data_IF_832789963498
#
_entry.id   IF_832789963498
#
_cell.length_a   1.000
_cell.length_b   1.000
_cell.length_c   1.000
_cell.angle_alpha   90.00
_cell.angle_beta   90.00
_cell.angle_gamma   90.00
#
_symmetry.space_group_name_H-M   'P 1'
#
loop_
_entity.id
_entity.type
_entity.pdbx_description
1 polymer ?
#
# COMPACT_ATOMS: atom_id res chain seq x y z
N UNK A 1 -24.54 16.74 -22.69
CA UNK A 1 -24.36 15.56 -22.57
C UNK A 1 -24.91 15.29 -20.91
N UNK A 2 -25.28 13.85 -20.93
CA UNK A 2 -26.25 12.77 -20.32
C UNK A 2 -25.31 12.53 -19.01
N UNK A 3 -25.93 12.29 -17.47
CA UNK A 3 -25.10 12.26 -16.18
C UNK A 3 -24.30 10.75 -17.18
N UNK A 4 -25.22 9.87 -18.13
CA UNK A 4 -24.62 8.31 -18.55
C UNK A 4 -23.38 8.64 -18.96
N UNK A 5 -23.22 9.29 -19.78
CA UNK A 5 -21.99 9.77 -20.39
C UNK A 5 -20.63 9.96 -19.71
N UNK A 6 -21.36 10.79 -18.99
CA UNK A 6 -19.84 10.95 -17.99
C UNK A 6 -19.24 9.88 -17.18
N UNK A 7 -20.59 9.13 -16.83
CA UNK A 7 -20.04 7.93 -15.84
C UNK A 7 -19.41 6.84 -16.72
N UNK A 8 -19.68 6.86 -18.13
CA UNK A 8 -18.98 6.11 -18.82
C UNK A 8 -17.80 6.17 -19.28
N UNK A 9 -17.34 7.52 -19.45
CA UNK A 9 -15.99 8.11 -19.55
C UNK A 9 -15.19 7.75 -18.30
N UNK A 10 -15.76 8.00 -16.97
CA UNK A 10 -15.11 7.92 -15.88
C UNK A 10 -14.78 6.52 -15.85
N UNK A 11 -15.60 5.66 -15.96
CA UNK A 11 -15.62 3.96 -15.53
C UNK A 11 -14.64 3.23 -16.96
N UNK A 12 -14.53 4.08 -18.51
CA UNK A 12 -13.71 3.32 -19.51
C UNK A 12 -11.76 3.92 -19.37
N UNK A 13 -11.71 5.38 -18.80
CA UNK A 13 -10.73 5.56 -18.82
C UNK A 13 -9.74 5.48 -17.61
N UNK A 14 -8.69 4.67 -17.86
CA UNK A 14 -7.97 4.77 -16.01
C UNK A 14 -7.46 5.61 -16.36
N UNK A 15 -6.95 6.31 -14.38
CA UNK A 15 -5.68 7.07 -14.41
C UNK A 15 -4.27 6.82 -15.04
N UNK A 16 -3.82 6.00 -15.36
CA UNK A 16 -2.47 5.84 -15.72
C UNK A 16 -2.47 5.86 -17.16
N UNK A 17 -3.80 6.04 -18.08
CA UNK A 17 -3.85 6.70 -19.30
C UNK A 17 -3.20 8.11 -19.35
N UNK A 18 -4.09 9.08 -18.78
CA UNK A 18 -3.38 10.04 -18.56
C UNK A 18 -2.12 10.87 -18.01
N UNK A 19 -2.20 9.81 -16.89
CA UNK A 19 -0.79 10.11 -16.52
C UNK A 19 0.59 9.70 -17.15
N UNK A 20 0.21 8.49 -18.32
CA UNK A 20 1.37 8.48 -19.47
C UNK A 20 1.64 9.28 -20.31
N UNK A 21 0.39 9.48 -20.83
CA UNK A 21 0.81 10.97 -21.61
C UNK A 21 1.09 12.07 -21.17
N UNK A 22 1.11 12.31 -19.85
CA UNK A 22 1.31 13.43 -18.80
C UNK A 22 2.83 13.03 -19.02
N UNK A 23 3.69 11.86 -19.24
CA UNK A 23 5.17 11.96 -19.55
C UNK A 23 5.60 11.29 -18.52
N UNK A 24 4.39 10.70 -17.10
CA UNK A 24 4.98 10.24 -15.69
C UNK A 24 5.42 8.97 -16.35
N UNK A 25 6.69 8.11 -15.45
CA UNK A 25 6.37 6.87 -15.55
C UNK A 25 6.51 6.00 -14.34
N UNK A 26 6.15 4.66 -14.18
CA UNK A 26 5.93 3.83 -13.16
C UNK A 26 6.84 3.19 -12.90
N UNK A 27 7.23 4.08 -11.25
CA UNK A 27 8.14 3.69 -10.11
C UNK A 27 8.12 2.03 -9.82
N UNK A 28 8.56 1.22 -10.68
CA UNK A 28 8.16 -0.28 -9.98
C UNK A 28 8.63 -0.87 -8.88
N UNK A 29 9.82 0.23 -8.27
CA UNK A 29 10.47 -0.12 -6.84
C UNK A 29 9.40 0.02 -6.04
N UNK A 30 8.98 0.89 -5.97
CA UNK A 30 7.92 1.66 -4.71
C UNK A 30 6.59 1.51 -5.24
N UNK A 31 6.52 1.54 -6.15
CA UNK A 31 4.86 0.67 -5.92
C UNK A 31 4.38 -0.73 -5.39
N UNK A 32 2.82 -1.27 -5.67
CA UNK A 32 2.57 -2.26 -5.10
C UNK A 32 1.60 -2.74 -6.24
N UNK A 33 0.51 -3.73 -6.09
CA UNK A 33 -0.52 -4.37 -6.89
C UNK A 33 -1.52 -3.04 -6.28
N UNK A 34 -1.84 -2.71 -5.34
CA UNK A 34 -3.26 -1.98 -5.45
C UNK A 34 -2.67 -0.30 -4.85
N UNK A 35 -1.41 0.05 -5.02
CA UNK A 35 -1.48 1.25 -5.29
C UNK A 35 0.07 1.44 -6.33
N UNK A 36 0.70 2.46 -7.45
CA UNK A 36 0.61 2.64 -8.25
C UNK A 36 1.66 3.71 -7.83
N UNK A 37 2.55 3.42 -8.13
CA UNK A 37 2.94 5.15 -8.12
C UNK A 37 3.66 5.45 -9.44
N UNK A 38 3.39 6.92 -9.45
CA UNK A 38 4.08 7.35 -11.15
C UNK A 38 4.96 8.29 -10.88
N UNK A 39 5.90 8.45 -11.70
CA UNK A 39 6.85 9.99 -11.55
C UNK A 39 6.82 10.48 -12.31
N UNK A 40 7.23 11.61 -12.75
CA UNK A 40 8.03 12.76 -13.56
C UNK A 40 8.64 14.10 -12.66
N UNK A 41 10.14 13.63 -13.31
CA UNK A 41 10.87 14.54 -12.43
C UNK A 41 10.95 14.32 -10.81
N UNK A 42 10.74 15.48 -10.12
CA UNK A 42 9.97 15.12 -8.43
C UNK A 42 8.89 15.42 -8.14
N UNK A 43 7.74 15.42 -9.58
CA UNK A 43 6.49 14.85 -9.03
C UNK A 43 6.12 13.10 -9.12
N UNK A 44 5.25 13.07 -7.89
CA UNK A 44 4.63 11.85 -7.65
C UNK A 44 3.34 11.80 -7.63
N UNK A 45 2.62 11.07 -8.25
CA UNK A 45 1.11 10.75 -8.25
C UNK A 45 0.80 9.19 -8.07
N UNK A 46 0.08 8.99 -6.88
CA UNK A 46 -0.20 7.63 -6.44
C UNK A 46 -1.63 7.04 -7.35
N UNK A 47 -1.85 6.36 -7.95
CA UNK A 47 -2.76 5.90 -8.25
C UNK A 47 -3.11 4.21 -7.92
N UNK A 48 -4.72 4.09 -6.97
CA UNK A 48 -5.37 3.41 -6.44
C UNK A 48 -6.80 2.95 -6.96
N UNK A 49 -7.29 2.12 -6.44
CA UNK A 49 -8.74 1.79 -6.43
C UNK A 49 -8.92 1.44 -7.79
N UNK A 50 -8.07 0.02 -8.20
CA UNK A 50 -7.51 -0.33 -9.25
C UNK A 50 -7.56 0.56 -10.49
N UNK A 51 -7.03 1.23 -10.88
CA UNK A 51 -6.68 2.69 -11.56
C UNK A 51 -7.82 3.73 -11.53
N UNK A 52 -8.39 3.92 -10.67
CA UNK A 52 -9.95 4.65 -10.90
C UNK A 52 -9.83 5.82 -9.96
N UNK A 53 -9.23 5.64 -8.92
CA UNK A 53 -8.60 6.64 -8.05
C UNK A 53 -6.80 7.09 -8.21
N UNK A 54 -6.66 8.61 -7.89
CA UNK A 54 -5.42 8.91 -7.22
C UNK A 54 -5.47 9.73 -6.32
N UNK A 55 -4.26 9.63 -6.05
CA UNK A 55 -3.69 11.29 -4.78
C UNK A 55 -1.78 11.91 -5.33
N UNK A 56 -1.82 12.89 -4.73
CA UNK A 56 -0.82 13.60 -4.91
C UNK A 56 -0.53 13.46 -2.79
N UNK A 57 0.97 12.58 -2.69
CA UNK A 57 1.22 12.72 -1.62
C UNK A 57 1.98 14.14 -1.33
N UNK A 58 2.25 14.70 -1.79
CA UNK A 58 2.93 15.88 -1.63
C UNK A 58 1.85 17.35 -0.90
N UNK A 59 0.66 16.49 -1.42
CA UNK A 59 -0.88 17.77 -1.41
C UNK A 59 -1.57 17.28 -0.92
N UNK A 60 -2.68 18.31 -0.86
CA UNK A 60 -3.99 17.86 -0.99
C UNK A 60 -4.94 16.68 -1.79
N UNK A 61 -4.38 17.36 -2.89
CA UNK A 61 -4.73 16.71 -4.70
C UNK A 61 -5.07 15.42 -4.54
N UNK A 62 -6.19 14.64 -4.91
CA UNK A 62 -6.68 13.37 -4.98
C UNK A 62 -8.30 13.78 -6.13
N UNK A 63 -8.54 12.21 -6.69
CA UNK A 63 -9.96 12.45 -6.83
C UNK A 63 -10.14 11.14 -8.14
N UNK A 64 -10.96 11.31 -9.18
CA UNK A 64 -11.37 10.80 -10.63
C UNK A 64 -10.08 11.01 -11.73
N UNK A 65 -10.25 10.67 -12.74
CA UNK A 65 -9.76 10.69 -13.92
C UNK A 65 -9.81 12.33 -14.48
N UNK A 66 -10.73 12.58 -14.16
CA UNK A 66 -11.24 14.20 -14.54
C UNK A 66 -10.68 14.95 -13.98
N UNK A 67 -10.67 14.93 -11.98
CA UNK A 67 -9.91 15.89 -11.14
C UNK A 67 -8.12 15.53 -11.64
N UNK A 68 -8.04 14.33 -11.85
CA UNK A 68 -6.24 14.80 -12.56
C UNK A 68 -6.13 15.22 -13.66
N UNK A 69 -6.89 15.48 -14.50
CA UNK A 69 -6.65 16.20 -15.89
C UNK A 69 -6.66 17.54 -15.40
N UNK A 70 -7.73 18.08 -14.70
CA UNK A 70 -7.37 19.71 -14.04
C UNK A 70 -6.46 19.74 -13.22
N UNK A 71 -6.09 18.22 -12.65
CA UNK A 71 -4.97 19.18 -11.44
C UNK A 71 -3.67 18.72 -12.59
N UNK A 72 -3.43 18.05 -13.77
CA UNK A 72 -2.14 18.30 -14.27
C UNK A 72 -2.27 19.50 -15.19
N UNK A 73 -3.30 19.67 -16.22
CA UNK A 73 -3.19 20.73 -16.96
C UNK A 73 -4.06 22.01 -17.03
N UNK A 74 -4.41 21.99 -15.52
CA UNK A 74 -4.88 23.46 -14.90
C UNK A 74 -6.11 23.89 -15.67
N UNK A 75 -6.70 22.61 -16.22
CA UNK A 75 -7.94 23.11 -17.38
C UNK A 75 -9.56 23.17 -16.20
N UNK A 76 -10.37 23.62 -16.53
CA UNK A 76 -11.80 23.47 -15.99
C UNK A 76 -12.14 22.09 -16.29
N UNK A 77 -12.96 21.63 -15.60
CA UNK A 77 -13.81 20.09 -15.86
C UNK A 77 -14.57 19.81 -17.15
N UNK A 78 -15.08 20.95 -17.84
CA UNK A 78 -15.65 21.04 -19.18
C UNK A 78 -14.34 20.59 -20.15
N UNK A 79 -13.19 21.17 -20.28
CA UNK A 79 -12.09 20.90 -21.26
C UNK A 79 -11.32 19.11 -20.48
N UNK A 80 -11.62 19.07 -19.32
CA UNK A 80 -11.23 17.58 -18.69
C UNK A 80 -11.83 16.49 -19.44
N UNK A 81 -13.20 16.72 -19.99
CA UNK A 81 -14.09 15.61 -20.26
C UNK A 81 -13.24 15.44 -22.22
N UNK A 82 -12.68 16.65 -23.05
CA UNK A 82 -12.56 16.32 -23.78
C UNK A 82 -11.57 15.76 -23.79
N UNK A 83 -10.55 15.73 -22.84
CA UNK A 83 -8.95 15.32 -22.79
C UNK A 83 -9.25 13.52 -22.43
N UNK A 84 -10.10 13.46 -21.78
CA UNK A 84 -10.63 11.74 -21.08
C UNK A 84 -11.45 11.32 -22.40
N UNK A 85 -11.94 11.93 -23.18
CA UNK A 85 -12.65 11.50 -24.22
C UNK A 85 -11.45 11.10 -25.30
N UNK A 86 -10.44 11.62 -25.35
CA UNK A 86 -9.58 11.50 -26.62
C UNK A 86 -8.64 10.38 -25.95
N UNK A 87 -9.28 9.47 -24.76
CA UNK A 87 -8.19 8.66 -23.95
C UNK A 87 -8.44 7.19 -24.04
N UNK A 88 -10.27 7.46 -24.62
CA UNK A 88 -11.03 6.26 -24.93
C UNK A 88 -10.23 4.99 -25.52
N UNK A 89 -9.63 4.04 -25.06
CA UNK A 89 -9.64 2.81 -25.80
C UNK A 89 -7.79 3.01 -25.37
N UNK A 90 -7.57 3.85 -24.83
CA UNK A 90 -6.25 3.67 -24.37
C UNK A 90 -5.71 2.44 -23.17
N UNK A 91 -4.77 2.09 -24.11
CA UNK A 91 -4.36 0.91 -23.02
C UNK A 91 -2.85 1.46 -22.67
N UNK A 92 -3.17 1.62 -20.96
CA UNK A 92 -1.73 1.89 -20.17
C UNK A 92 -1.06 0.73 -20.26
N UNK A 93 0.29 0.95 -19.87
CA UNK A 93 1.89 0.21 -19.39
C UNK A 93 0.97 -0.38 -18.59
N UNK A 94 0.53 -1.70 -18.26
CA UNK A 94 0.31 -1.96 -16.72
C UNK A 94 1.97 -2.65 -16.19
N UNK A 95 2.25 -2.85 -14.83
CA UNK A 95 3.21 -3.16 -14.83
C UNK A 95 3.11 -4.69 -13.91
N UNK A 96 3.57 -5.85 -14.44
CA UNK A 96 3.12 -7.22 -14.16
C UNK A 96 3.93 -7.28 -13.03
N UNK A 97 3.11 -7.33 -12.32
CA UNK A 97 3.78 -7.97 -10.86
C UNK A 97 4.05 -9.53 -10.58
N UNK A 98 5.39 -10.07 -10.98
CA UNK A 98 5.59 -11.10 -10.79
C UNK A 98 5.65 -11.30 -9.23
N UNK A 99 4.77 -12.23 -8.76
CA UNK A 99 4.90 -12.92 -7.28
C UNK A 99 6.15 -13.50 -7.17
N UNK A 100 6.91 -12.80 -6.02
CA UNK A 100 8.27 -13.57 -5.93
C UNK A 100 7.36 -14.76 -4.69
N UNK A 101 7.83 -15.56 -4.81
CA UNK A 101 7.28 -16.59 -3.97
C UNK A 101 8.29 -16.13 -2.63
N UNK A 102 7.29 -15.98 -1.72
CA UNK A 102 8.04 -15.72 -0.46
C UNK A 102 8.59 -16.84 0.05
N UNK A 103 9.29 -16.74 0.74
CA UNK A 103 9.97 -18.30 1.69
C UNK A 103 8.96 -18.65 2.34
N UNK A 104 8.01 -19.58 1.51
CA UNK A 104 6.88 -19.92 2.39
C UNK A 104 7.19 -20.42 3.50
N UNK A 105 6.47 -18.92 4.83
CA UNK A 105 6.67 -20.18 5.73
C UNK A 105 5.22 -20.98 5.88
N UNK A 106 5.31 -22.27 6.20
CA UNK A 106 4.02 -23.33 6.25
C UNK A 106 2.63 -22.35 6.13
N UNK A 107 1.79 -22.59 5.81
CA UNK A 107 0.54 -21.72 6.20
C UNK A 107 -0.05 -22.26 7.45
N UNK A 108 0.47 -22.52 8.50
CA UNK A 108 0.63 -23.02 9.86
C UNK A 108 -1.08 -22.04 10.46
N UNK A 109 -1.59 -23.28 11.21
CA UNK A 109 -2.85 -22.34 12.13
C UNK A 109 -2.16 -21.74 13.11
N UNK A 110 -2.90 -20.65 13.54
CA UNK A 110 -2.66 -19.65 14.75
C UNK A 110 -2.03 -20.41 16.14
N UNK A 111 -2.53 -21.32 16.50
CA UNK A 111 -1.89 -22.51 17.52
C UNK A 111 -0.59 -22.82 16.99
N UNK A 112 -0.28 -23.37 15.77
CA UNK A 112 1.42 -23.90 15.62
C UNK A 112 2.29 -22.77 15.59
N UNK A 113 1.68 -21.47 14.66
CA UNK A 113 2.74 -20.51 15.02
C UNK A 113 3.02 -20.16 16.52
N UNK A 114 2.06 -20.04 17.67
CA UNK A 114 1.97 -20.00 18.72
C UNK A 114 3.06 -20.84 19.36
N UNK A 115 2.97 -22.14 19.09
CA UNK A 115 3.62 -23.23 19.66
C UNK A 115 5.29 -23.24 19.11
N UNK A 116 5.65 -23.18 18.01
CA UNK A 116 6.44 -23.03 17.49
C UNK A 116 7.93 -21.87 17.51
N UNK A 117 7.35 -20.76 18.26
CA UNK A 117 7.96 -19.64 18.80
C UNK A 117 8.73 -20.01 20.54
N UNK A 118 9.86 -19.78 20.42
CA UNK A 118 11.14 -19.74 21.64
C UNK A 118 9.75 -19.02 22.37
N UNK A 119 9.88 -19.39 23.66
CA UNK A 119 9.69 -18.67 24.86
C UNK A 119 10.72 -17.81 25.34
N UNK A 120 10.75 -16.52 26.03
CA UNK A 120 11.81 -15.62 26.25
C UNK A 120 12.21 -16.08 27.66
N UNK A 121 13.52 -16.40 27.42
CA UNK A 121 14.57 -16.65 28.70
C UNK A 121 15.10 -15.31 28.77
N UNK A 122 15.91 -15.53 30.14
CA UNK A 122 16.66 -14.48 30.46
C UNK A 122 18.10 -14.10 29.76
N UNK A 123 18.36 -12.94 29.24
CA UNK A 123 18.78 -12.82 28.12
C UNK A 123 18.92 -12.42 26.88
N UNK A 124 17.55 -12.79 26.42
CA UNK A 124 17.16 -13.10 24.69
C UNK A 124 16.59 -11.73 24.81
N UNK A 125 16.70 -11.13 23.52
CA UNK A 125 16.10 -9.81 23.06
C UNK A 125 15.28 -9.67 23.88
N UNK A 126 13.94 -10.19 23.48
CA UNK A 126 12.35 -10.22 24.40
C UNK A 126 12.11 -10.17 25.66
N UNK A 127 13.41 -10.91 26.56
CA UNK A 127 13.58 -10.58 27.79
C UNK A 127 13.80 -9.31 27.74
N UNK A 128 14.83 -8.65 27.92
CA UNK A 128 15.71 -7.57 27.70
C UNK A 128 14.83 -6.69 27.64
N UNK A 129 14.04 -6.04 26.42
CA UNK A 129 13.30 -5.71 26.23
C UNK A 129 11.58 -5.56 27.16
N UNK A 130 11.44 -6.62 28.05
CA UNK A 130 10.06 -6.87 28.95
C UNK A 130 10.56 -6.32 29.81
N UNK A 131 11.67 -6.47 30.68
CA UNK A 131 12.57 -6.35 31.94
C UNK A 131 12.91 -4.77 31.98
N UNK A 132 13.50 -4.07 30.79
CA UNK A 132 14.36 -3.37 30.55
C UNK A 132 14.51 -2.35 30.37
N UNK A 133 13.03 -2.29 29.25
CA UNK A 133 12.90 -1.43 28.31
C UNK A 133 11.24 -1.07 28.98
N UNK A 134 10.31 -2.50 29.55
CA UNK A 134 9.08 -2.27 29.68
C UNK A 134 9.05 -1.93 31.37
N UNK A 135 10.23 -2.09 32.03
CA UNK A 135 10.34 -2.17 33.24
C UNK A 135 9.19 -3.54 34.18
N UNK A 136 8.93 -4.39 33.40
CA UNK A 136 8.35 -5.33 34.47
C UNK A 136 9.32 -6.16 34.92
N UNK A 137 8.59 -6.11 36.43
CA UNK A 137 9.49 -7.19 37.09
C UNK A 137 9.41 -8.56 36.98
N UNK A 138 10.47 -9.24 36.95
CA UNK A 138 10.82 -10.46 36.54
C UNK A 138 10.09 -11.43 37.19
N UNK A 139 9.16 -11.24 38.17
CA UNK A 139 8.24 -12.07 38.66
C UNK A 139 7.15 -12.35 37.52
N UNK A 140 6.55 -11.10 37.11
CA UNK A 140 5.69 -10.55 36.24
C UNK A 140 6.03 -11.91 35.11
N UNK A 141 7.04 -11.25 34.49
CA UNK A 141 7.41 -11.81 33.11
C UNK A 141 7.76 -13.36 33.14
N UNK A 142 7.86 -14.07 34.49
CA UNK A 142 8.00 -15.72 34.72
C UNK A 142 6.39 -16.02 34.96
N UNK A 143 5.71 -15.54 35.53
CA UNK A 143 4.18 -15.77 35.57
C UNK A 143 3.83 -16.11 34.61
N UNK A 144 3.68 -15.32 33.65
CA UNK A 144 3.28 -14.98 32.26
C UNK A 144 4.19 -15.90 31.01
N UNK A 145 5.07 -16.54 31.35
CA UNK A 145 5.97 -17.40 30.34
C UNK A 145 5.54 -19.18 31.19
N UNK A 146 5.25 -19.16 32.48
CA UNK A 146 4.84 -20.12 32.81
C UNK A 146 3.10 -20.35 32.43
N UNK A 147 2.46 -19.40 32.31
CA UNK A 147 1.22 -19.55 31.87
C UNK A 147 0.48 -19.84 30.29
N UNK A 148 1.96 -19.62 29.44
CA UNK A 148 2.30 -19.83 28.13
C UNK A 148 1.41 -18.37 27.37
N UNK A 149 1.83 -17.34 27.74
CA UNK A 149 1.03 -16.29 27.66
C UNK A 149 2.03 -15.03 27.04
N UNK A 150 3.35 -15.78 27.19
CA UNK A 150 4.75 -14.97 26.11
C UNK A 150 5.23 -16.17 25.34
N UNK A 151 5.54 -15.29 23.81
CA UNK A 151 6.77 -16.20 23.27
C UNK A 151 7.51 -14.62 22.65
N UNK A 152 8.53 -15.05 22.04
CA UNK A 152 9.46 -13.98 21.23
C UNK A 152 9.06 -13.76 19.83
N UNK A 153 9.03 -12.62 19.80
CA UNK A 153 8.59 -12.23 18.40
C UNK A 153 9.23 -11.41 17.60
N UNK A 154 9.28 -11.17 16.21
CA UNK A 154 10.78 -10.40 15.16
C UNK A 154 11.32 -9.57 15.99
N UNK A 155 12.34 -9.25 15.76
CA UNK A 155 13.39 -7.99 15.91
C UNK A 155 13.42 -7.97 17.31
N UNK A 156 13.20 -8.72 18.47
CA UNK A 156 13.41 -8.95 19.80
C UNK A 156 11.41 -8.29 20.65
N UNK A 157 10.56 -8.06 19.51
CA UNK A 157 9.05 -8.16 20.32
C UNK A 157 8.84 -9.15 21.16
N UNK A 158 7.50 -9.29 21.40
CA UNK A 158 6.80 -9.54 21.97
C UNK A 158 5.59 -10.50 21.76
N UNK A 159 4.92 -11.44 21.60
CA UNK A 159 3.87 -12.08 20.95
C UNK A 159 3.03 -12.41 22.42
N UNK A 160 2.06 -12.09 22.64
CA UNK A 160 1.26 -12.04 24.00
C UNK A 160 -0.20 -12.49 23.52
#
# INVERSE_FOLDING_TARGET
MEKSDVEELRSGVLCAAVLERAGFAVDRKESTKRAVKFRRDDEIIIVIHDGKGWFDPLSDAKGDVFRLVEHLEGVPFVAALDHVADLIGFVPSQPIWTKVPSRNRPDLSIPERWQSRLKPWRGSMTWRYLRDERRLAETVIGAAIGQDRLREGPRGSMWA
#
